data_IF_561872251249
#
_entry.id   IF_561872251249
#
_cell.length_a   1.000
_cell.length_b   1.000
_cell.length_c   1.000
_cell.angle_alpha   90.00
_cell.angle_beta   90.00
_cell.angle_gamma   90.00
#
_symmetry.space_group_name_H-M   'P 1'
#
loop_
_entity.id
_entity.type
_entity.pdbx_description
1 polymer ?
#
# COMPACT_ATOMS: atom_id res chain seq x y z
N UNK A 1 38.53 18.02 29.93
CA UNK A 1 36.85 17.86 29.24
C UNK A 1 37.33 17.60 27.80
N UNK A 2 36.44 16.56 27.41
CA UNK A 2 37.36 16.00 26.19
C UNK A 2 35.97 16.00 25.61
N UNK A 3 35.33 16.61 24.35
CA UNK A 3 33.89 16.66 23.88
C UNK A 3 34.49 15.92 22.60
N UNK A 4 34.12 14.10 22.69
CA UNK A 4 34.02 13.42 21.99
C UNK A 4 32.88 13.81 20.76
N UNK A 5 33.15 14.70 19.97
CA UNK A 5 31.61 14.74 18.98
C UNK A 5 31.32 12.92 18.29
N UNK A 6 30.22 12.71 18.76
CA UNK A 6 30.11 11.14 17.95
C UNK A 6 29.19 11.90 16.76
N UNK A 7 30.21 11.42 15.61
CA UNK A 7 29.69 11.54 14.14
C UNK A 7 29.42 10.07 14.21
N UNK A 8 27.88 9.94 13.79
CA UNK A 8 27.27 8.97 13.67
C UNK A 8 27.90 8.44 12.09
N UNK A 9 28.92 7.92 11.86
CA UNK A 9 30.09 7.23 10.79
C UNK A 9 28.86 5.92 10.88
N UNK A 10 28.42 5.19 10.02
CA UNK A 10 27.85 4.21 9.48
C UNK A 10 29.53 3.32 9.29
N UNK A 11 29.65 2.04 10.43
CA UNK A 11 30.72 1.79 10.30
C UNK A 11 30.76 0.71 9.05
N UNK A 12 31.63 1.28 8.07
CA UNK A 12 32.50 0.63 6.52
C UNK A 12 33.11 -0.47 6.93
N UNK A 13 32.69 -1.84 5.75
CA UNK A 13 33.74 -2.77 5.79
C UNK A 13 34.08 -3.08 4.62
N UNK A 14 35.54 -2.88 3.59
CA UNK A 14 35.39 -3.20 2.28
C UNK A 14 36.63 -4.22 2.96
N UNK A 15 36.28 -5.42 2.22
CA UNK A 15 37.56 -6.67 2.82
C UNK A 15 37.76 -6.74 1.08
N UNK A 16 39.00 -6.79 0.82
CA UNK A 16 39.74 -7.03 -0.38
C UNK A 16 40.36 -8.38 -0.14
N UNK A 17 40.75 -9.21 -1.18
CA UNK A 17 41.50 -10.46 -1.31
C UNK A 17 43.25 -9.38 -1.41
N UNK A 18 43.89 -10.67 -0.97
CA UNK A 18 45.42 -10.38 -0.99
C UNK A 18 46.02 -9.54 -2.39
N UNK A 19 45.19 -9.82 -3.42
CA UNK A 19 45.58 -9.39 -4.73
C UNK A 19 45.03 -8.28 -5.46
N UNK A 20 43.90 -7.62 -4.00
CA UNK A 20 43.28 -6.37 -4.52
C UNK A 20 42.14 -6.46 -4.84
N UNK A 21 41.73 -7.56 -5.26
CA UNK A 21 40.15 -8.03 -5.96
C UNK A 21 39.28 -7.62 -4.63
N UNK A 22 38.10 -6.79 -4.86
CA UNK A 22 36.87 -6.94 -3.70
C UNK A 22 36.42 -8.22 -3.41
N UNK A 23 36.57 -8.33 -1.97
CA UNK A 23 35.85 -9.54 -1.32
C UNK A 23 34.69 -9.58 -0.82
N UNK A 24 34.30 -7.92 -0.36
CA UNK A 24 32.93 -7.54 0.17
C UNK A 24 33.00 -5.65 0.51
N UNK A 25 32.48 -5.38 0.17
CA UNK A 25 31.84 -3.63 0.10
C UNK A 25 30.42 -3.67 0.91
N UNK A 26 30.69 -2.95 1.91
CA UNK A 26 28.88 -2.94 2.42
C UNK A 26 28.29 -1.47 2.28
N UNK A 27 29.24 -1.06 0.97
CA UNK A 27 28.42 0.04 0.69
C UNK A 27 27.29 -0.26 -0.75
N UNK A 28 27.64 -1.33 -1.36
CA UNK A 28 26.80 -1.95 -2.34
C UNK A 28 25.78 -3.20 -1.74
N UNK A 29 25.58 -3.19 -0.83
CA UNK A 29 24.55 -3.99 -0.41
C UNK A 29 23.56 -3.42 -0.54
N UNK A 30 22.28 -4.17 -1.19
CA UNK A 30 21.05 -3.88 -1.45
C UNK A 30 19.84 -4.01 -0.42
N UNK A 31 20.78 -4.68 0.72
CA UNK A 31 20.26 -4.97 2.04
C UNK A 31 18.79 -6.39 1.94
N UNK A 32 18.87 -7.06 1.06
CA UNK A 32 17.84 -8.34 0.62
C UNK A 32 16.51 -7.80 -0.58
N UNK A 33 17.19 -6.91 -0.71
CA UNK A 33 16.21 -5.75 -2.07
C UNK A 33 16.35 -7.18 -3.49
N UNK A 34 15.36 -7.48 -3.79
CA UNK A 34 15.35 -8.70 -4.97
C UNK A 34 14.17 -7.95 -5.77
N UNK A 35 14.11 -6.90 -5.61
CA UNK A 35 13.33 -6.29 -7.07
C UNK A 35 13.06 -5.26 -6.98
N UNK A 36 13.04 -4.05 -7.77
CA UNK A 36 12.19 -2.99 -7.29
C UNK A 36 12.11 -2.41 -9.36
N UNK A 37 10.81 -1.56 -9.25
CA UNK A 37 10.56 -0.77 -10.79
C UNK A 37 8.99 0.22 -10.18
N UNK A 38 8.93 0.33 -11.80
CA UNK A 38 7.26 0.92 -11.81
C UNK A 38 6.65 -0.39 -11.71
N UNK A 39 5.44 0.13 -11.27
CA UNK A 39 4.01 -0.59 -11.15
C UNK A 39 3.28 -1.08 -12.51
N UNK A 40 2.82 -2.07 -13.21
CA UNK A 40 2.33 -2.42 -14.53
C UNK A 40 1.14 -2.80 -14.05
N UNK A 41 0.27 -2.42 -15.01
CA UNK A 41 -1.20 -2.60 -15.25
C UNK A 41 -1.30 -4.29 -15.26
N UNK A 42 -2.10 -4.72 -14.63
CA UNK A 42 -2.05 -6.15 -14.09
C UNK A 42 -3.55 -7.00 -15.01
N UNK A 43 -4.98 -6.22 -14.50
CA UNK A 43 -6.19 -6.85 -14.89
C UNK A 43 -6.74 -5.82 -14.10
N UNK A 44 -8.47 -6.07 -14.55
CA UNK A 44 -9.55 -5.28 -14.19
C UNK A 44 -10.37 -6.35 -12.95
N UNK A 45 -10.72 -5.50 -12.44
CA UNK A 45 -11.70 -6.49 -10.99
C UNK A 45 -12.95 -5.40 -11.33
N UNK A 46 -14.34 -6.38 -11.66
CA UNK A 46 -15.47 -5.63 -11.67
C UNK A 46 -16.28 -5.88 -10.14
N UNK A 47 -16.86 -5.06 -9.63
CA UNK A 47 -17.68 -4.78 -8.66
C UNK A 47 -18.80 -5.86 -8.44
N UNK A 48 -19.35 -5.93 -7.14
CA UNK A 48 -20.87 -7.44 -7.30
C UNK A 48 -21.95 -6.50 -6.44
N UNK A 49 -22.94 -7.12 -7.31
CA UNK A 49 -24.08 -6.02 -6.79
C UNK A 49 -24.99 -7.07 -6.64
N UNK A 50 -25.55 -7.17 -5.29
CA UNK A 50 -26.92 -8.31 -4.79
C UNK A 50 -27.95 -8.53 -4.97
N UNK A 51 -27.92 -9.56 -6.01
CA UNK A 51 -29.86 -10.02 -6.65
C UNK A 51 -30.62 -9.36 -5.83
N UNK A 52 -31.04 -9.26 -4.02
CA UNK A 52 -31.49 -8.95 -3.59
C UNK A 52 -31.66 -9.71 -2.20
N UNK A 53 -32.85 -9.04 -1.22
CA UNK A 53 -32.69 -9.89 -0.39
C UNK A 53 -33.43 -10.40 0.23
N UNK A 54 -34.23 -11.30 -0.58
CA UNK A 54 -34.59 -12.77 -0.76
C UNK A 54 -33.88 -13.71 -0.83
N UNK A 55 -32.40 -14.00 -1.06
CA UNK A 55 -31.30 -14.63 -1.39
C UNK A 55 -30.33 -14.35 -0.37
N UNK A 56 -29.53 -15.66 -0.22
CA UNK A 56 -28.69 -15.32 0.82
C UNK A 56 -27.06 -15.13 0.40
N UNK A 57 -26.55 -14.24 1.08
CA UNK A 57 -25.46 -12.91 0.84
C UNK A 57 -24.40 -13.84 0.67
N UNK A 58 -23.87 -15.11 1.22
CA UNK A 58 -23.13 -15.60 1.48
C UNK A 58 -23.19 -17.08 0.01
N UNK A 59 -23.77 -16.78 -0.86
CA UNK A 59 -23.87 -17.33 -2.02
C UNK A 59 -23.26 -16.77 -3.30
N UNK A 60 -22.11 -17.38 -3.33
CA UNK A 60 -21.53 -16.22 -4.62
C UNK A 60 -22.40 -16.02 -5.75
N UNK A 61 -23.28 -17.44 -6.00
CA UNK A 61 -24.27 -17.03 -6.82
C UNK A 61 -25.80 -15.96 -6.77
N UNK A 62 -25.36 -15.61 -6.02
CA UNK A 62 -26.52 -14.68 -5.49
C UNK A 62 -26.23 -13.40 -5.83
N UNK A 63 -24.80 -12.95 -6.82
CA UNK A 63 -24.08 -11.77 -6.99
C UNK A 63 -23.93 -11.62 -8.10
N UNK A 64 -24.15 -10.81 -8.84
CA UNK A 64 -24.04 -10.34 -10.52
C UNK A 64 -22.51 -8.96 -10.40
N UNK A 65 -22.23 -9.73 -11.59
CA UNK A 65 -21.09 -8.38 -12.40
C UNK A 65 -21.73 -7.76 -12.44
N UNK A 66 -20.85 -6.23 -11.65
CA UNK A 66 -21.33 -5.18 -12.76
C UNK A 66 -21.09 -5.34 -13.91
N UNK A 67 -22.21 -4.71 -15.09
CA UNK A 67 -21.78 -4.66 -16.19
C UNK A 67 -20.93 -3.77 -17.00
N UNK A 68 -19.86 -4.45 -17.78
CA UNK A 68 -18.71 -3.94 -18.74
C UNK A 68 -19.68 -3.74 -20.31
N UNK A 69 -19.91 -2.23 -20.41
CA UNK A 69 -19.75 -2.43 -21.89
C UNK A 69 -18.98 -1.75 -22.82
N UNK A 70 -18.76 -1.36 -24.37
CA UNK A 70 -17.97 -0.34 -24.60
C UNK A 70 -17.47 0.89 -24.15
N UNK A 71 -18.83 1.10 -23.52
CA UNK A 71 -18.90 2.46 -22.89
C UNK A 71 -18.94 2.27 -21.37
N UNK A 72 -18.72 1.35 -20.58
CA UNK A 72 -19.13 1.10 -19.30
C UNK A 72 -17.62 0.16 -18.42
N UNK A 73 -17.08 0.84 -17.81
CA UNK A 73 -16.25 -0.24 -17.37
C UNK A 73 -16.17 -0.03 -15.78
N UNK A 74 -17.53 -0.35 -15.28
CA UNK A 74 -17.53 -0.90 -13.56
C UNK A 74 -16.96 -1.63 -12.88
N UNK A 75 -15.24 -1.16 -12.91
CA UNK A 75 -13.98 -1.98 -13.05
C UNK A 75 -12.97 -1.26 -12.03
N UNK A 76 -12.41 -1.69 -11.23
CA UNK A 76 -11.38 -1.40 -10.62
C UNK A 76 -10.02 -1.93 -11.13
N UNK A 77 -9.07 -1.04 -11.53
CA UNK A 77 -7.39 -1.01 -12.10
C UNK A 77 -7.05 -1.15 -11.26
N UNK A 78 -6.39 -2.74 -11.38
CA UNK A 78 -5.28 -3.19 -10.92
C UNK A 78 -3.95 -3.36 -11.28
N UNK A 79 -3.26 -2.86 -10.40
CA UNK A 79 -1.53 -2.23 -10.66
C UNK A 79 -0.69 -3.60 -10.30
N UNK A 80 0.43 -4.07 -10.69
CA UNK A 80 1.13 -4.65 -9.61
C UNK A 80 2.36 -5.20 -10.16
N UNK A 81 3.32 -6.05 -9.74
CA UNK A 81 4.52 -6.41 -10.33
C UNK A 81 4.51 -8.05 -9.64
N UNK A 82 5.58 -9.09 -10.21
CA UNK A 82 5.88 -10.36 -9.83
C UNK A 82 7.27 -10.26 -9.75
N UNK A 83 7.43 -11.18 -8.38
CA UNK A 83 8.59 -11.88 -7.82
C UNK A 83 8.65 -13.27 -7.91
N UNK A 84 9.87 -13.54 -8.59
CA UNK A 84 10.20 -14.99 -8.44
C UNK A 84 10.66 -16.01 -7.50
N UNK A 85 10.74 -16.85 -6.80
CA UNK A 85 11.07 -16.92 -5.85
C UNK A 85 11.38 -16.68 -4.20
N UNK A 86 10.28 -16.00 -4.68
CA UNK A 86 9.99 -15.48 -2.99
C UNK A 86 9.64 -15.72 -1.85
N UNK A 87 10.18 -15.76 -0.76
CA UNK A 87 10.07 -16.73 0.80
C UNK A 87 9.71 -15.85 1.53
N UNK A 88 9.99 -14.64 2.10
CA UNK A 88 9.12 -13.92 2.85
C UNK A 88 9.46 -12.06 2.46
N UNK A 89 8.75 -12.10 1.55
CA UNK A 89 8.55 -10.86 0.48
C UNK A 89 7.67 -9.50 1.31
N UNK A 90 8.65 -8.42 1.48
CA UNK A 90 7.98 -6.83 2.38
C UNK A 90 8.33 -6.12 1.09
N UNK A 91 7.11 -5.32 0.61
CA UNK A 91 6.75 -4.27 -0.44
C UNK A 91 7.10 -2.87 0.15
N UNK A 92 8.05 -2.01 0.20
CA UNK A 92 7.76 -0.08 0.40
C UNK A 92 7.67 0.23 -1.14
N UNK A 93 6.43 0.92 -1.17
CA UNK A 93 5.86 2.12 -1.94
C UNK A 93 6.53 3.29 -1.74
N UNK A 94 6.55 3.99 -3.26
CA UNK A 94 7.16 5.69 -3.60
C UNK A 94 6.02 5.85 -4.65
N UNK A 95 5.06 6.22 -4.27
CA UNK A 95 3.14 7.09 -4.52
C UNK A 95 2.41 5.85 -4.12
N UNK A 96 1.63 6.19 -4.47
CA UNK A 96 0.21 5.62 -3.85
C UNK A 96 -0.03 4.24 -4.23
N UNK A 97 -0.50 3.60 -3.34
CA UNK A 97 -0.92 1.75 -3.44
C UNK A 97 -1.86 1.50 -2.08
N UNK A 98 -2.98 0.74 -2.52
CA UNK A 98 -3.63 0.01 -1.48
C UNK A 98 -3.51 -1.33 -1.96
N UNK A 99 -2.84 -2.21 -1.25
CA UNK A 99 -2.80 -3.92 -0.81
C UNK A 99 -3.91 -4.74 -1.24
N UNK A 100 -4.37 -5.27 -2.42
CA UNK A 100 -5.42 -5.79 -2.45
C UNK A 100 -5.28 -7.31 -2.26
N UNK A 101 -4.17 -7.82 -2.31
CA UNK A 101 -3.47 -9.49 -2.27
C UNK A 101 -2.41 -9.90 -2.91
N UNK A 102 -2.12 -11.08 -3.13
CA UNK A 102 -1.26 -11.83 -3.76
C UNK A 102 -1.56 -12.93 -4.25
N UNK A 103 -1.20 -13.22 -5.57
CA UNK A 103 -1.42 -13.94 -6.37
C UNK A 103 0.35 -15.00 -6.82
N UNK A 104 -0.33 -16.42 -6.00
CA UNK A 104 0.74 -17.01 -6.07
C UNK A 104 0.41 -18.32 -7.61
N UNK A 105 1.12 -18.30 -8.60
CA UNK A 105 1.32 -19.20 -10.41
C UNK A 105 3.22 -19.78 -10.12
N UNK A 106 2.77 -21.24 -10.08
CA UNK A 106 4.27 -21.66 -9.38
C UNK A 106 5.16 -20.95 -8.13
N UNK A 107 6.20 -20.53 -8.60
CA UNK A 107 7.32 -20.12 -8.28
C UNK A 107 7.23 -18.45 -7.98
N UNK A 108 6.65 -17.70 -8.62
CA UNK A 108 5.74 -16.82 -9.01
C UNK A 108 4.85 -16.12 -7.85
N UNK A 109 5.52 -14.82 -7.06
CA UNK A 109 4.14 -13.97 -6.46
C UNK A 109 3.73 -12.42 -7.21
N UNK A 110 2.37 -12.43 -7.18
CA UNK A 110 2.53 -11.21 -7.44
C UNK A 110 1.81 -10.16 -7.15
N UNK A 111 2.12 -9.26 -6.54
CA UNK A 111 1.50 -8.64 -5.72
C UNK A 111 0.42 -7.21 -6.37
N UNK A 112 -0.43 -7.22 -5.87
CA UNK A 112 -1.55 -6.90 -6.84
C UNK A 112 -2.39 -5.42 -5.93
N UNK A 113 -2.47 -4.39 -6.43
CA UNK A 113 -2.63 -2.87 -5.67
C UNK A 113 -4.04 -2.10 -6.53
N UNK A 114 -4.50 -1.49 -5.87
CA UNK A 114 -5.56 -0.48 -6.22
C UNK A 114 -5.16 0.73 -5.75
N UNK A 115 -5.46 2.05 -6.29
CA UNK A 115 -4.98 3.22 -5.88
C UNK A 115 -3.54 3.29 -5.90
N UNK A 116 -2.80 2.48 -6.58
CA UNK A 116 -1.79 2.64 -7.73
C UNK A 116 -2.06 3.13 -9.23
N UNK A 117 -0.34 3.58 -9.79
CA UNK A 117 -1.09 3.70 -11.22
C UNK A 117 0.88 3.25 -11.61
N UNK A 118 0.92 3.42 -12.93
CA UNK A 118 1.97 3.33 -13.69
C UNK A 118 3.31 4.65 -13.02
N UNK A 119 3.03 5.40 -12.17
CA UNK A 119 4.18 6.08 -11.91
C UNK A 119 4.11 5.55 -10.11
N UNK A 120 3.84 4.35 -10.18
CA UNK A 120 4.27 4.05 -8.88
C UNK A 120 5.31 3.12 -8.65
N UNK A 121 6.70 3.72 -7.66
CA UNK A 121 7.36 2.97 -7.63
C UNK A 121 7.47 1.86 -6.00
N UNK A 122 7.85 0.36 -6.57
CA UNK A 122 8.35 -0.62 -5.39
C UNK A 122 9.40 -1.13 -5.21
N UNK A 123 9.99 -0.96 -3.97
CA UNK A 123 11.34 -1.52 -3.66
C UNK A 123 10.78 -3.34 -2.85
N UNK A 124 10.70 -4.05 -3.17
CA UNK A 124 10.50 -5.63 -2.52
C UNK A 124 11.55 -6.00 -2.60
N UNK A 125 12.02 -5.99 -0.88
CA UNK A 125 12.93 -7.11 -0.17
C UNK A 125 12.32 -8.37 -0.17
N UNK A 126 13.20 -9.19 0.40
CA UNK A 126 12.85 -10.90 1.14
C UNK A 126 13.54 -10.74 2.38
N UNK A 127 12.96 -10.79 3.42
CA UNK A 127 12.96 -11.57 4.83
C UNK A 127 13.94 -12.48 5.11
N UNK A 128 14.09 -13.38 3.91
CA UNK A 128 14.49 -15.31 4.13
C UNK A 128 15.10 -15.55 2.80
N UNK A 129 15.43 -15.10 2.31
CA UNK A 129 16.18 -15.01 0.44
C UNK A 129 17.54 -14.98 0.90
N UNK A 130 18.41 -15.85 0.65
CA UNK A 130 19.89 -16.25 1.07
C UNK A 130 19.74 -15.00 -0.18
N UNK A 131 20.56 -14.23 -0.11
CA UNK A 131 21.32 -12.85 -1.07
C UNK A 131 22.47 -13.27 -1.71
N UNK A 132 23.24 -14.23 -1.36
CA UNK A 132 24.43 -14.96 -1.79
C UNK A 132 24.72 -16.68 -1.83
N UNK A 133 25.32 -17.47 -2.95
CA UNK A 133 24.94 -18.79 -3.80
C UNK A 133 27.11 -18.90 -3.46
N UNK A 134 27.05 -19.36 -2.01
CA UNK A 134 28.64 -19.54 -2.05
C UNK A 134 28.50 -20.24 -0.50
N UNK A 135 29.66 -20.97 0.04
CA UNK A 135 30.14 -21.09 1.63
C UNK A 135 30.93 -19.84 1.99
N UNK A 136 30.42 -19.67 3.59
CA UNK A 136 31.89 -18.75 4.46
C UNK A 136 31.08 -17.50 4.46
N UNK A 137 30.24 -17.61 5.79
CA UNK A 137 29.44 -16.21 6.41
C UNK A 137 29.11 -15.69 7.61
N UNK A 138 29.17 -14.98 7.91
CA UNK A 138 30.00 -14.74 9.44
C UNK A 138 28.30 -14.79 10.51
N UNK A 139 28.77 -15.18 10.99
CA UNK A 139 27.26 -15.72 12.32
C UNK A 139 27.84 -15.00 13.15
N UNK A 140 27.20 -13.81 13.64
CA UNK A 140 27.41 -13.03 14.74
C UNK A 140 26.66 -13.50 16.18
N UNK A 141 27.49 -13.96 17.39
CA UNK A 141 26.92 -14.45 18.17
C UNK A 141 27.30 -13.34 18.76
N UNK A 142 25.83 -12.67 19.69
CA UNK A 142 25.75 -11.60 20.63
C UNK A 142 26.98 -12.52 21.86
N UNK A 143 26.82 -11.22 22.79
CA UNK A 143 27.77 -11.19 23.90
C UNK A 143 26.87 -11.97 24.65
N UNK A 144 25.66 -12.56 24.43
CA UNK A 144 24.80 -13.44 25.80
C UNK A 144 25.02 -14.85 25.12
N UNK A 145 25.87 -15.09 24.17
CA UNK A 145 26.26 -16.37 23.47
C UNK A 145 25.36 -16.76 22.63
N UNK A 146 23.94 -16.42 22.60
CA UNK A 146 22.83 -16.34 21.50
C UNK A 146 23.50 -16.00 19.78
N UNK A 147 22.72 -17.09 18.92
CA UNK A 147 23.01 -16.99 17.52
C UNK A 147 22.81 -16.25 17.04
N UNK A 148 22.58 -14.71 16.25
CA UNK A 148 21.36 -14.39 15.35
C UNK A 148 21.20 -15.37 13.79
N UNK A 149 20.25 -15.74 13.74
CA UNK A 149 19.75 -16.47 12.54
C UNK A 149 19.67 -16.04 11.49
N UNK A 150 19.65 -14.44 11.56
CA UNK A 150 20.10 -13.65 10.49
C UNK A 150 20.87 -12.49 9.60
N UNK A 151 22.37 -13.46 10.36
CA UNK A 151 23.49 -12.17 10.12
C UNK A 151 23.74 -11.64 8.59
N UNK A 152 23.17 -12.53 7.73
CA UNK A 152 23.44 -11.92 6.33
C UNK A 152 22.36 -11.15 5.60
N UNK A 153 21.25 -10.57 6.15
CA UNK A 153 20.70 -9.77 5.73
C UNK A 153 20.58 -8.56 6.44
N UNK A 154 21.27 -6.97 6.36
CA UNK A 154 21.42 -5.95 7.38
C UNK A 154 20.19 -5.88 6.84
N UNK A 155 19.42 -5.12 8.19
CA UNK A 155 18.67 -4.83 8.50
C UNK A 155 17.84 -3.63 7.34
N UNK A 156 17.13 -3.70 7.24
CA UNK A 156 15.95 -2.68 6.60
C UNK A 156 16.42 -1.25 6.87
N UNK A 157 16.77 -0.69 6.22
CA UNK A 157 16.88 0.81 6.76
C UNK A 157 16.19 1.45 7.16
N UNK A 158 14.80 1.28 8.09
CA UNK A 158 14.19 1.82 8.68
C UNK A 158 14.24 2.94 9.34
N UNK A 159 13.95 4.36 8.54
CA UNK A 159 14.49 5.44 9.09
C UNK A 159 13.48 5.91 9.99
N UNK A 160 12.03 5.54 9.39
CA UNK A 160 10.83 6.11 10.81
C UNK A 160 9.85 5.08 10.68
N UNK A 161 9.25 4.99 12.06
CA UNK A 161 7.52 4.48 11.80
C UNK A 161 6.90 5.25 12.59
N UNK A 162 5.50 5.58 11.87
CA UNK A 162 4.88 6.45 11.76
C UNK A 162 3.22 5.45 11.98
N UNK A 163 2.76 6.40 13.39
CA UNK A 163 1.25 5.78 12.79
C UNK A 163 0.50 6.80 12.22
N UNK A 164 -0.78 6.01 11.69
CA UNK A 164 -1.98 6.57 10.98
C UNK A 164 -2.39 7.67 11.76
N UNK A 165 -3.04 8.59 11.67
CA UNK A 165 -4.04 9.43 12.50
C UNK A 165 -5.49 8.68 12.69
N UNK A 166 -5.74 8.69 14.12
CA UNK A 166 -6.85 8.31 14.45
C UNK A 166 -8.38 8.89 13.12
N UNK A 167 -9.20 8.02 12.94
CA UNK A 167 -10.52 8.53 11.96
C UNK A 167 -11.15 9.62 12.75
N UNK A 168 -11.86 10.39 12.12
CA UNK A 168 -12.59 11.41 12.57
C UNK A 168 -14.28 11.15 12.30
N UNK A 169 -15.08 11.92 12.80
CA UNK A 169 -16.43 12.29 12.80
C UNK A 169 -17.41 10.76 12.89
N UNK A 170 -18.26 10.06 12.59
CA UNK A 170 -19.20 9.24 12.90
C UNK A 170 -18.87 8.01 12.01
N UNK A 171 -18.73 6.88 13.14
CA UNK A 171 -17.75 5.79 12.01
C UNK A 171 -18.90 4.88 12.32
N UNK A 172 -20.54 5.19 12.69
CA UNK A 172 -21.34 4.25 12.61
C UNK A 172 -21.83 3.89 11.72
N UNK A 173 -22.98 2.81 11.56
CA UNK A 173 -23.39 1.72 10.07
C UNK A 173 -24.74 2.39 9.95
N UNK A 174 -24.86 3.68 10.52
CA UNK A 174 -26.98 3.53 10.11
C UNK A 174 -26.23 5.01 9.21
N UNK A 175 -27.22 5.01 8.14
CA UNK A 175 -27.81 6.14 7.08
C UNK A 175 -28.27 6.71 7.94
N UNK A 176 -28.62 8.61 7.80
CA UNK A 176 -27.46 9.01 6.57
C UNK A 176 -26.19 9.07 8.04
N UNK A 177 -25.21 8.63 7.17
CA UNK A 177 -23.61 9.22 8.05
C UNK A 177 -23.74 10.67 8.16
N UNK A 178 -23.23 11.35 8.97
CA UNK A 178 -22.83 12.57 9.65
C UNK A 178 -22.44 12.92 8.82
N UNK A 179 -22.22 14.26 8.34
CA UNK A 179 -21.30 15.08 7.77
C UNK A 179 -19.77 14.90 8.54
N UNK A 180 -18.86 14.87 7.64
CA UNK A 180 -17.33 14.69 8.19
C UNK A 180 -16.80 13.58 8.77
N UNK A 181 -17.13 12.24 8.23
CA UNK A 181 -16.72 11.25 8.95
C UNK A 181 -15.62 11.06 7.68
N UNK A 182 -13.98 10.75 7.97
CA UNK A 182 -12.71 10.57 7.18
C UNK A 182 -12.36 9.64 8.08
N UNK A 183 -11.30 8.87 7.34
CA UNK A 183 -10.83 7.71 7.83
C UNK A 183 -9.03 8.13 8.35
N UNK A 184 -8.86 9.62 8.02
CA UNK A 184 -8.22 10.04 9.31
C UNK A 184 -7.98 11.74 9.78
N UNK A 185 -7.91 12.21 10.91
CA UNK A 185 -7.61 13.00 10.93
C UNK A 185 -6.41 14.35 10.03
N UNK A 186 -7.45 15.14 9.18
CA UNK A 186 -6.81 16.16 8.66
C UNK A 186 -6.66 15.47 7.24
N UNK A 187 -7.29 14.43 7.07
CA UNK A 187 -7.62 14.00 5.44
C UNK A 187 -8.12 14.93 4.55
N UNK A 188 -7.28 15.09 3.40
CA UNK A 188 -7.97 15.17 2.07
C UNK A 188 -8.41 14.30 1.03
N UNK A 189 -9.96 15.18 1.08
CA UNK A 189 -10.34 14.03 0.06
C UNK A 189 -10.06 14.75 -1.60
N UNK A 190 -9.82 13.43 -2.36
CA UNK A 190 -9.62 13.22 -3.27
C UNK A 190 -10.34 12.74 -4.30
N UNK A 191 -11.12 13.03 -5.74
CA UNK A 191 -11.62 12.43 -6.40
C UNK A 191 -10.88 12.46 -7.85
N UNK A 192 -10.32 11.07 -7.74
CA UNK A 192 -9.11 11.13 -8.45
C UNK A 192 -9.71 10.65 -10.37
N UNK A 193 -10.90 9.67 -9.74
CA UNK A 193 -11.55 9.63 -11.25
C UNK A 193 -12.67 10.06 -11.47
N UNK A 194 -13.25 10.25 -12.44
CA UNK A 194 -14.81 11.07 -12.98
C UNK A 194 -15.26 10.18 -14.02
N UNK A 195 -16.18 9.41 -13.87
CA UNK A 195 -17.36 8.93 -15.31
C UNK A 195 -17.65 9.91 -15.83
N UNK A 196 -16.52 9.95 -17.31
CA UNK A 196 -17.19 10.46 -18.22
C UNK A 196 -17.09 9.67 -19.60
N UNK A 197 -18.04 9.82 -20.46
CA UNK A 197 -18.15 9.29 -21.61
C UNK A 197 -17.11 9.39 -22.73
N UNK A 198 -17.00 9.04 -23.44
CA UNK A 198 -17.56 7.11 -23.90
C UNK A 198 -17.06 6.33 -23.35
N UNK A 199 -15.91 6.18 -21.86
CA UNK A 199 -15.74 5.48 -20.96
C UNK A 199 -16.20 5.90 -19.90
N UNK A 200 -17.57 5.10 -19.03
CA UNK A 200 -17.13 5.34 -17.94
C UNK A 200 -17.11 4.25 -17.21
N UNK A 201 -15.63 4.84 -16.85
CA UNK A 201 -14.86 4.15 -15.92
C UNK A 201 -15.77 4.68 -14.38
N UNK A 202 -15.61 4.00 -13.21
CA UNK A 202 -16.42 4.07 -11.69
C UNK A 202 -15.40 5.43 -11.68
N UNK A 203 -16.19 6.48 -10.86
CA UNK A 203 -15.38 7.27 -9.84
C UNK A 203 -14.87 6.62 -8.96
N UNK A 204 -13.43 7.36 -8.74
CA UNK A 204 -12.44 6.76 -7.68
C UNK A 204 -12.41 8.12 -6.23
N UNK A 205 -12.78 7.43 -6.20
CA UNK A 205 -12.89 8.94 -4.56
C UNK A 205 -11.34 8.39 -3.60
N UNK A 206 -10.79 9.02 -3.13
CA UNK A 206 -9.86 8.57 -2.29
C UNK A 206 -9.92 9.53 -1.03
N UNK A 207 -9.02 9.07 0.20
CA UNK A 207 -8.88 10.03 1.21
C UNK A 207 -7.47 9.55 1.65
N UNK A 208 -6.76 10.99 1.70
CA UNK A 208 -5.13 10.55 1.77
C UNK A 208 -5.34 11.70 2.88
N UNK A 209 -4.17 11.26 3.90
CA UNK A 209 -3.08 12.06 5.07
C UNK A 209 -1.27 12.12 4.46
N UNK A 210 -1.00 13.25 4.83
CA UNK A 210 1.02 13.09 4.48
C UNK A 210 1.01 13.18 6.01
N UNK A 211 2.19 13.19 6.62
CA UNK A 211 3.02 12.78 7.16
C UNK A 211 4.34 13.14 6.94
N UNK A 212 5.04 14.28 7.62
CA UNK A 212 6.35 14.97 7.34
C UNK A 212 7.55 13.96 7.99
N UNK A 213 8.51 13.48 7.27
CA UNK A 213 9.74 13.37 8.12
C UNK A 213 11.07 14.19 7.68
N UNK A 214 11.45 14.18 6.69
CA UNK A 214 12.29 15.43 6.30
C UNK A 214 12.34 15.81 4.70
N UNK A 215 12.35 17.17 5.06
CA UNK A 215 11.91 17.56 3.38
C UNK A 215 13.12 17.50 2.13
N UNK A 216 12.93 17.25 1.30
CA UNK A 216 13.25 17.19 -0.32
C UNK A 216 14.08 15.75 -0.17
N UNK A 217 13.60 14.44 0.64
CA UNK A 217 14.03 12.97 0.36
C UNK A 217 13.03 12.39 0.31
N UNK A 218 13.28 11.69 -0.67
CA UNK A 218 12.14 10.50 -1.04
C UNK A 218 12.47 9.34 -0.43
N UNK A 219 11.37 8.97 -0.17
CA UNK A 219 10.97 7.82 0.74
C UNK A 219 10.57 6.71 -0.02
N UNK A 220 9.92 5.76 0.68
CA UNK A 220 9.12 4.61 0.52
C UNK A 220 8.49 4.20 1.45
N UNK A 221 7.50 3.41 1.46
CA UNK A 221 6.62 3.07 2.61
C UNK A 221 5.50 1.90 2.36
N UNK A 222 6.07 1.11 3.51
CA UNK A 222 4.99 0.13 3.84
C UNK A 222 4.75 -0.08 5.29
N UNK A 223 3.00 -0.67 4.66
CA UNK A 223 1.82 -0.90 5.97
C UNK A 223 1.79 -1.98 6.09
N UNK A 224 1.82 -2.81 7.09
CA UNK A 224 2.50 -4.45 7.47
C UNK A 224 0.99 -4.92 7.73
N UNK A 225 -0.27 -4.08 7.75
CA UNK A 225 -1.68 -4.64 7.75
C UNK A 225 -2.69 -3.52 7.84
N UNK A 226 -3.54 -3.67 6.92
CA UNK A 226 -4.55 -2.66 5.93
C UNK A 226 -6.08 -2.35 7.42
N UNK A 227 -6.68 -1.39 6.65
CA UNK A 227 -7.94 -1.70 7.69
C UNK A 227 -8.74 -1.76 6.17
N UNK A 228 -10.10 -1.91 6.61
CA UNK A 228 -11.06 -1.78 5.58
C UNK A 228 -11.73 -0.32 6.20
N UNK A 229 -13.03 -0.25 4.79
CA UNK A 229 -13.71 0.42 5.37
C UNK A 229 -14.82 0.46 4.64
N UNK A 230 -16.09 1.85 5.00
CA UNK A 230 -17.19 1.69 3.75
C UNK A 230 -16.92 3.32 3.43
N UNK A 231 -17.05 3.46 1.74
CA UNK A 231 -17.04 4.28 1.15
C UNK A 231 -18.14 4.49 0.75
N UNK A 232 -18.73 5.71 1.26
CA UNK A 232 -20.11 6.74 1.11
C UNK A 232 -20.00 8.14 -0.78
N UNK A 233 -20.61 7.98 -1.74
CA UNK A 233 -20.20 9.07 -2.35
C UNK A 233 -21.88 9.55 -3.05
N UNK A 234 -21.95 10.64 -2.61
CA UNK A 234 -23.04 11.36 -3.19
C UNK A 234 -22.65 12.87 -5.03
N UNK A 235 -24.00 12.20 -5.21
CA UNK A 235 -23.15 13.62 -6.51
C UNK A 235 -24.49 14.19 -6.88
N UNK A 236 -24.96 15.29 -7.38
CA UNK A 236 -25.76 16.00 -7.96
C UNK A 236 -25.40 15.94 -9.70
N UNK A 237 -24.33 14.93 -10.23
CA UNK A 237 -24.38 15.02 -11.59
C UNK A 237 -24.10 13.65 -12.02
N UNK A 238 -23.90 12.25 -11.18
CA UNK A 238 -23.68 11.27 -11.05
C UNK A 238 -25.30 10.49 -11.69
N UNK A 239 -25.29 9.27 -12.46
CA UNK A 239 -26.45 8.10 -12.51
C UNK A 239 -27.30 7.87 -11.64
N UNK A 240 -26.28 7.95 -10.19
CA UNK A 240 -27.11 7.47 -9.11
C UNK A 240 -26.99 8.59 -7.92
N UNK A 241 -27.96 8.94 -7.31
CA UNK A 241 -27.98 9.94 -6.21
C UNK A 241 -27.38 9.56 -4.96
N UNK A 242 -27.13 7.94 -4.85
CA UNK A 242 -26.03 7.57 -4.06
C UNK A 242 -25.31 6.25 -4.12
N UNK A 243 -24.18 6.01 -4.12
CA UNK A 243 -23.81 5.10 -4.13
C UNK A 243 -22.63 4.53 -2.97
N UNK A 244 -22.59 3.02 -2.50
CA UNK A 244 -21.48 2.61 -1.75
C UNK A 244 -20.99 1.78 -1.69
N UNK A 245 -19.71 1.61 -1.52
CA UNK A 245 -18.64 0.43 -1.63
C UNK A 245 -17.65 0.34 -0.54
N UNK A 246 -16.56 -0.68 -0.70
CA UNK A 246 -15.67 -1.58 0.33
C UNK A 246 -14.66 -0.41 -0.16
N UNK A 247 -13.90 0.08 1.05
CA UNK A 247 -12.35 0.41 0.90
C UNK A 247 -11.28 0.24 1.20
N UNK A 248 -10.20 0.07 1.23
CA UNK A 248 -8.97 -0.49 1.51
C UNK A 248 -7.73 0.48 2.22
N UNK A 249 -7.29 0.42 2.93
CA UNK A 249 -6.05 1.09 3.66
C UNK A 249 -5.15 0.58 2.83
N UNK A 250 -4.25 1.79 2.46
CA UNK A 250 -2.63 1.75 2.16
C UNK A 250 -2.17 2.97 2.36
N UNK A 251 -0.59 2.83 2.26
CA UNK A 251 0.20 4.20 2.38
C UNK A 251 1.92 3.46 1.22
N UNK A 252 2.21 5.01 1.33
CA UNK A 252 3.43 5.19 0.22
C UNK A 252 4.23 6.41 0.95
N UNK A 253 5.12 6.37 0.37
CA UNK A 253 6.28 7.50 0.64
C UNK A 253 5.90 8.52 -0.48
N UNK A 254 6.44 9.84 -0.19
CA UNK A 254 6.54 10.76 -0.93
C UNK A 254 7.92 11.46 -0.90
N UNK A 255 8.31 12.71 -1.40
CA UNK A 255 9.31 13.64 -1.64
C UNK A 255 9.11 14.42 -0.64
N UNK A 256 9.70 14.34 1.08
CA UNK A 256 9.47 14.94 2.27
C UNK A 256 8.70 14.01 3.26
N UNK A 257 8.21 12.91 3.31
CA UNK A 257 7.96 12.13 4.08
C UNK A 257 6.85 10.97 3.74
N UNK A 258 5.64 10.71 4.45
CA UNK A 258 4.89 9.28 3.87
C UNK A 258 3.42 10.03 3.98
N UNK A 259 2.82 9.01 2.94
CA UNK A 259 1.31 9.11 3.17
C UNK A 259 0.60 7.87 3.26
N UNK A 260 -0.88 8.33 4.13
CA UNK A 260 -1.41 7.47 4.57
C UNK A 260 -2.68 7.35 3.29
N UNK A 261 -3.44 6.44 3.06
CA UNK A 261 -4.40 6.26 1.73
C UNK A 261 -5.97 5.87 2.27
N UNK A 262 -7.02 5.78 2.70
CA UNK A 262 -7.95 4.58 1.72
C UNK A 262 -8.45 4.93 0.23
N UNK A 263 -8.67 4.40 -0.58
CA UNK A 263 -9.37 4.04 -1.52
C UNK A 263 -10.11 3.11 -1.74
N UNK A 264 -10.57 2.61 -2.98
CA UNK A 264 -11.18 1.37 -3.10
C UNK A 264 -11.15 0.27 -3.46
N UNK A 265 -11.70 -0.68 -2.35
CA UNK A 265 -11.08 -1.90 -2.41
C UNK A 265 -11.72 -2.90 -3.82
N UNK A 266 -10.55 -3.63 -4.01
CA UNK A 266 -10.65 -4.21 -5.84
C UNK A 266 -11.63 -4.89 -5.58
N UNK A 267 -12.77 -5.39 -6.72
CA UNK A 267 -13.68 -6.01 -6.82
C UNK A 267 -14.72 -6.50 -5.41
N UNK A 268 -15.15 -5.41 -4.67
CA UNK A 268 -15.62 -5.56 -3.70
C UNK A 268 -17.26 -5.09 -4.25
N UNK A 269 -18.09 -5.54 -3.49
CA UNK A 269 -19.87 -5.50 -3.86
C UNK A 269 -20.20 -3.40 -3.60
N UNK A 270 -21.01 -3.31 -4.49
CA UNK A 270 -21.52 -2.09 -4.55
C UNK A 270 -22.97 -2.07 -3.73
N UNK A 271 -23.34 -1.06 -3.75
CA UNK A 271 -25.10 -0.93 -3.52
C UNK A 271 -25.45 0.50 -3.92
N UNK A 272 -26.88 0.70 -3.91
CA UNK A 272 -27.12 1.75 -4.42
C UNK A 272 -28.81 2.10 -3.39
N UNK A 273 -28.21 2.91 -2.34
CA UNK A 273 -29.09 3.04 -1.43
C UNK A 273 -29.96 4.21 -2.01
N UNK A 274 -31.22 4.62 -1.22
CA UNK A 274 -31.95 5.54 -1.43
C UNK A 274 -31.62 6.43 -0.54
N UNK A 275 -31.82 7.97 -1.00
CA UNK A 275 -31.47 8.66 -0.70
C UNK A 275 -32.89 9.73 -0.04
N UNK A 276 -32.51 9.75 1.31
CA UNK A 276 -33.52 10.74 1.76
C UNK A 276 -33.53 12.04 2.00
N UNK A 277 -34.12 12.74 0.76
CA UNK A 277 -34.00 14.08 0.20
C UNK A 277 -33.97 15.11 1.22
N UNK A 278 -32.53 15.84 0.80
CA UNK A 278 -32.27 16.99 1.23
C UNK A 278 -30.97 17.81 1.46
N UNK A 279 -30.19 16.58 1.87
CA UNK A 279 -28.58 17.02 1.98
C UNK A 279 -27.46 16.73 0.98
N UNK A 280 -27.19 17.01 0.30
CA UNK A 280 -25.73 17.58 -0.52
C UNK A 280 -24.76 16.90 0.45
N UNK A 281 -23.89 15.74 0.58
CA UNK A 281 -22.91 15.33 1.76
C UNK A 281 -21.43 15.39 0.86
N UNK A 282 -20.19 15.49 1.21
CA UNK A 282 -19.11 15.37 0.57
C UNK A 282 -19.10 13.55 0.80
N UNK A 283 -18.16 13.01 -0.24
CA UNK A 283 -17.60 11.86 0.17
C UNK A 283 -17.32 11.27 1.48
N UNK A 284 -17.69 10.17 2.02
CA UNK A 284 -17.87 10.00 3.22
C UNK A 284 -17.27 8.75 3.87
N UNK A 285 -16.02 8.44 4.83
CA UNK A 285 -15.37 6.73 5.17
C UNK A 285 -16.23 6.39 6.29
N UNK A 286 -16.89 5.87 6.24
CA UNK A 286 -17.07 5.20 7.82
C UNK A 286 -17.07 3.64 8.15
N UNK A 287 -17.09 3.24 8.86
CA UNK A 287 -16.50 2.01 9.45
C UNK A 287 -15.44 1.53 9.66
N UNK A 288 -14.61 2.31 9.42
CA UNK A 288 -13.17 2.47 10.03
C UNK A 288 -12.99 2.27 11.13
N UNK A 289 -11.75 1.28 11.68
CA UNK A 289 -11.67 0.42 13.09
C UNK A 289 -11.01 1.88 13.65
N UNK A 290 -11.64 2.41 15.00
CA UNK A 290 -11.20 3.09 15.65
C UNK A 290 -10.06 2.83 16.97
N UNK A 291 -9.75 1.70 17.31
CA UNK A 291 -9.20 1.38 18.58
C UNK A 291 -7.86 0.76 17.98
N UNK A 292 -7.84 0.46 16.67
CA UNK A 292 -6.39 -0.09 16.35
C UNK A 292 -5.92 0.84 15.10
N UNK A 293 -4.82 1.37 15.10
CA UNK A 293 -4.21 2.38 14.00
C UNK A 293 -2.83 1.56 13.74
N UNK A 294 -2.85 1.42 12.23
CA UNK A 294 -1.33 0.72 11.91
C UNK A 294 -0.05 2.00 11.67
N UNK A 295 1.07 0.65 11.64
CA UNK A 295 1.91 1.80 11.80
C UNK A 295 2.97 1.57 10.57
N UNK A 296 2.91 2.68 9.88
CA UNK A 296 3.86 2.67 8.44
C UNK A 296 5.12 2.44 8.46
N UNK A 297 6.04 1.89 8.14
CA UNK A 297 7.63 1.88 8.27
C UNK A 297 8.06 2.48 6.85
N UNK A 298 8.94 3.51 7.19
CA UNK A 298 9.31 4.44 5.93
C UNK A 298 10.72 3.76 6.12
N UNK A 299 11.12 4.06 4.34
CA UNK A 299 12.84 3.70 3.49
C UNK A 299 12.80 4.98 3.10
N UNK A 300 14.67 5.36 2.78
CA UNK A 300 14.70 6.23 2.55
C UNK A 300 14.98 5.88 0.96
N UNK A 301 14.86 6.14 -0.23
CA UNK A 301 14.69 5.13 -1.52
C UNK A 301 16.19 5.58 -1.95
N UNK A 302 17.44 6.54 -1.35
CA UNK A 302 18.59 6.78 -1.93
C UNK A 302 19.02 5.95 -1.57
N UNK A 303 20.17 5.15 -2.28
CA UNK A 303 21.16 4.38 -2.71
C UNK A 303 20.61 2.74 -3.19
N UNK A 304 19.16 2.72 -3.08
CA UNK A 304 19.04 1.56 -3.52
C UNK A 304 18.84 1.66 -5.03
N UNK A 305 19.47 0.52 -5.92
CA UNK A 305 19.42 0.26 -7.02
C UNK A 305 17.43 0.39 -7.35
N UNK A 306 17.23 1.11 -8.61
CA UNK A 306 16.22 1.72 -9.29
C UNK A 306 16.59 1.44 -11.17
N UNK A 307 15.88 1.00 -11.62
CA UNK A 307 15.05 -0.80 -11.54
C UNK A 307 16.21 -1.60 -11.26
N UNK A 308 15.75 -2.27 -10.49
CA UNK A 308 16.46 -3.91 -10.25
C UNK A 308 16.01 -4.88 -10.34
N UNK A 309 16.56 -6.10 -10.86
CA UNK A 309 15.89 -7.03 -10.88
C UNK A 309 16.64 -8.26 -10.26
#
# INVERSE_FOLDING_TARGET
MHNLLRVLLMAQLVAKRQDGTLLFDTNNITYGLVKSGYMTFIETWRRRQFKGGNVDPNWGGNWTESTVSQSVAFSDVIYGFAVVNAKSPIVFLTGSGCLQGTKIIGNSMVFLYTNASANTKFYCFDLMQDAFVGRGYLKARKPDSSMSFNSLQPPLNIVSAIQAPPPIGTQATQYPIPVGSKPYAGAVFAREQIQTGPNFQVNIYTARVTMSIRPGIEYAAYLPWSRGCQIWVYGSNEPYNTFRYGGSEGCGGIVGGIQFMFGPAGGTPEDHPMVVTGTPMPPSFSQVATDRLPTALAIETSGLPFPFN
#
